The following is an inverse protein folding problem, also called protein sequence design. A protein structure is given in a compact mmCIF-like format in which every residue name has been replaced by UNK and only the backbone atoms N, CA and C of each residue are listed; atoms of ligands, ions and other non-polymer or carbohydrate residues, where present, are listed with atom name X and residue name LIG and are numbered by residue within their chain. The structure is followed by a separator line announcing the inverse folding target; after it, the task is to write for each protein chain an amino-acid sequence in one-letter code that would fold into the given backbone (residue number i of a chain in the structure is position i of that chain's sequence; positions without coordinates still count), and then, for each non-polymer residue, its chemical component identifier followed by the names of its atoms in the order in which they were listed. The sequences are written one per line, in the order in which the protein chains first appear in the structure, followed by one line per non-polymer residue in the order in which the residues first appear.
data_IF_316677044903
#
_entry.id   IF_316677044903
#
_cell.length_a   1.000
_cell.length_b   1.000
_cell.length_c   1.000
_cell.angle_alpha   90.00
_cell.angle_beta   90.00
_cell.angle_gamma   90.00
#
_symmetry.space_group_name_H-M   'P 1'
#
loop_
_entity.id
_entity.type
_entity.pdbx_description
1 polymer ?
#
# COMPACT_ATOMS: atom_id res chain seq x y z
N UNK A 1 -18.63 -5.58 -65.07
CA UNK A 1 -17.66 -4.47 -65.12
C UNK A 1 -17.80 -3.48 -63.75
N UNK A 2 -19.64 -3.48 -63.88
CA UNK A 2 -19.98 -2.37 -62.35
C UNK A 2 -20.26 -2.87 -61.09
N UNK A 3 -20.25 -4.29 -60.60
CA UNK A 3 -20.35 -4.85 -59.29
C UNK A 3 -18.75 -5.31 -58.54
N UNK A 4 -17.92 -5.20 -59.43
CA UNK A 4 -16.64 -5.54 -59.10
C UNK A 4 -15.75 -4.45 -58.66
N UNK A 5 -16.51 -3.00 -58.94
CA UNK A 5 -15.69 -1.45 -57.92
C UNK A 5 -16.27 -1.34 -56.97
N UNK A 6 -17.92 -1.97 -56.63
CA UNK A 6 -18.21 -1.68 -55.37
C UNK A 6 -17.88 -2.52 -54.97
N UNK A 7 -16.93 -3.81 -54.93
CA UNK A 7 -16.49 -5.16 -53.83
C UNK A 7 -15.33 -4.39 -53.06
N UNK A 8 -14.66 -3.74 -53.95
CA UNK A 8 -13.33 -3.12 -53.39
C UNK A 8 -13.36 -1.99 -52.88
N UNK A 9 -14.59 -1.09 -53.01
CA UNK A 9 -14.75 -0.18 -52.06
C UNK A 9 -14.89 -0.45 -50.77
N UNK A 10 -15.88 -1.65 -50.76
CA UNK A 10 -15.94 -2.42 -49.46
C UNK A 10 -15.23 -2.90 -48.52
N UNK A 11 -13.62 -3.73 -49.25
CA UNK A 11 -12.52 -3.89 -48.93
C UNK A 11 -12.02 -2.69 -48.51
N UNK A 12 -11.69 -1.55 -48.91
CA UNK A 12 -11.01 -0.14 -48.12
C UNK A 12 -11.76 0.48 -47.17
N UNK A 13 -12.67 0.47 -46.86
CA UNK A 13 -12.94 1.06 -45.27
C UNK A 13 -12.99 -0.29 -44.31
N UNK A 14 -12.86 -1.60 -43.87
CA UNK A 14 -12.67 -1.90 -42.98
C UNK A 14 -10.83 -2.19 -43.33
N UNK A 15 -9.95 -1.79 -43.62
CA UNK A 15 -8.93 -1.91 -43.70
C UNK A 15 -8.27 -0.27 -42.77
N UNK A 16 -8.93 0.32 -42.66
CA UNK A 16 -8.91 1.81 -41.98
C UNK A 16 -8.96 1.69 -40.61
N UNK A 17 -9.60 0.58 -40.09
CA UNK A 17 -10.27 0.80 -38.59
C UNK A 17 -9.65 -0.08 -37.51
N UNK A 18 -8.42 -0.52 -38.23
CA UNK A 18 -7.68 -1.61 -37.08
C UNK A 18 -6.46 -0.74 -36.35
N UNK A 19 -6.60 0.79 -36.75
CA UNK A 19 -5.46 1.52 -35.67
C UNK A 19 -5.80 2.27 -34.41
N UNK A 20 -6.85 1.77 -33.54
CA UNK A 20 -6.97 2.43 -32.31
C UNK A 20 -6.26 1.72 -31.59
N UNK A 21 -4.36 1.43 -31.57
CA UNK A 21 -4.11 0.90 -30.50
C UNK A 21 -4.84 2.35 -28.99
N UNK A 22 -6.06 1.86 -28.66
CA UNK A 22 -6.46 2.18 -27.28
C UNK A 22 -4.94 1.79 -26.67
N UNK A 23 -4.74 2.71 -26.01
CA UNK A 23 -3.82 2.58 -24.92
C UNK A 23 -5.02 2.49 -23.42
N UNK A 24 -4.52 1.45 -23.17
CA UNK A 24 -5.24 0.48 -22.16
C UNK A 24 -5.32 1.74 -21.28
N UNK A 25 -6.18 1.94 -20.24
CA UNK A 25 -5.79 3.01 -19.04
C UNK A 25 -4.95 2.42 -17.84
N UNK A 26 -4.15 3.00 -17.25
CA UNK A 26 -3.52 2.30 -16.51
C UNK A 26 -4.13 1.76 -15.43
N UNK A 27 -4.37 0.08 -14.99
CA UNK A 27 -4.51 -0.42 -13.90
C UNK A 27 -4.06 -0.79 -12.72
N UNK A 28 -4.81 -0.58 -11.37
CA UNK A 28 -4.35 -0.85 -10.54
C UNK A 28 -3.67 -1.85 -10.17
N UNK A 29 -4.35 -3.13 -10.90
CA UNK A 29 -3.84 -4.59 -10.74
C UNK A 29 -2.34 -4.66 -10.82
N UNK A 30 -1.58 -5.04 -10.53
CA UNK A 30 -0.29 -5.84 -10.52
C UNK A 30 0.35 -5.71 -9.62
N UNK A 31 1.86 -5.99 -9.43
CA UNK A 31 3.14 -6.44 -8.39
C UNK A 31 3.52 -5.04 -8.55
N UNK A 32 3.44 -4.26 -6.93
CA UNK A 32 4.32 -3.65 -6.80
C UNK A 32 5.44 -3.99 -5.10
N UNK A 33 6.67 -2.59 -5.45
CA UNK A 33 7.20 -2.68 -4.24
C UNK A 33 6.55 -1.61 -3.46
N UNK A 34 7.26 -0.80 -2.37
CA UNK A 34 7.17 0.25 -1.42
C UNK A 34 8.36 0.24 -0.66
N UNK A 35 8.28 1.57 -0.20
CA UNK A 35 8.79 2.01 0.99
C UNK A 35 8.08 2.54 1.58
N UNK A 36 7.85 2.50 3.09
CA UNK A 36 7.60 4.36 3.68
C UNK A 36 7.82 3.87 5.21
N UNK A 37 7.79 5.74 6.00
CA UNK A 37 8.44 5.62 7.04
C UNK A 37 7.48 6.93 7.65
N UNK A 38 7.41 6.75 8.94
CA UNK A 38 6.75 7.93 9.62
C UNK A 38 7.39 7.58 11.26
N UNK A 39 7.06 8.81 12.17
CA UNK A 39 7.50 8.74 13.30
C UNK A 39 5.72 9.52 14.05
N UNK A 40 6.30 8.97 15.53
CA UNK A 40 4.60 9.63 16.34
C UNK A 40 5.78 9.72 17.89
N UNK A 41 4.92 10.74 18.91
CA UNK A 41 5.32 10.51 19.98
C UNK A 41 4.39 9.69 20.80
N UNK A 42 5.13 8.78 21.50
CA UNK A 42 4.33 8.18 22.91
C UNK A 42 4.84 8.76 24.22
N UNK A 43 4.08 9.01 25.47
CA UNK A 43 4.11 8.98 26.74
C UNK A 43 5.51 8.89 27.02
N UNK A 44 6.37 7.48 27.04
CA UNK A 44 7.85 7.26 27.28
C UNK A 44 8.86 7.91 26.55
N UNK A 45 8.36 8.30 25.00
CA UNK A 45 9.32 8.83 24.18
C UNK A 45 9.20 9.04 22.69
N UNK A 46 9.86 8.67 21.81
CA UNK A 46 9.23 8.58 20.23
C UNK A 46 9.58 7.68 19.72
N UNK A 47 8.88 6.88 18.25
CA UNK A 47 9.03 6.13 17.94
C UNK A 47 8.98 6.74 16.41
N UNK A 48 10.55 6.05 15.92
CA UNK A 48 10.55 6.36 14.13
C UNK A 48 9.75 4.22 13.82
N UNK A 49 9.52 4.67 12.56
CA UNK A 49 9.10 3.38 12.06
C UNK A 49 9.41 3.29 10.35
N UNK A 50 10.47 2.23 10.15
CA UNK A 50 10.67 2.04 8.48
C UNK A 50 9.87 1.22 7.87
N UNK A 51 8.94 1.21 6.91
CA UNK A 51 8.45 0.12 6.08
C UNK A 51 9.05 -0.26 5.10
N UNK A 52 9.16 -1.71 4.98
CA UNK A 52 9.55 -1.95 3.41
C UNK A 52 8.66 -3.21 2.91
N UNK A 53 8.11 -3.01 1.49
CA UNK A 53 7.27 -4.55 1.36
C UNK A 53 6.80 -4.19 -0.30
N UNK A 54 5.90 -5.29 -0.15
CA UNK A 54 5.06 -5.91 -1.89
C UNK A 54 3.84 -5.26 -0.91
N UNK A 55 3.05 -4.98 -2.58
CA UNK A 55 1.84 -4.94 -2.76
C UNK A 55 1.02 -5.38 -4.25
N UNK A 56 0.66 -6.64 -3.86
CA UNK A 56 0.36 -7.18 -4.82
C UNK A 56 -1.59 -6.71 -5.17
N UNK A 57 -1.60 -6.21 -5.57
CA UNK A 57 -2.84 -6.35 -6.60
C UNK A 57 -4.37 -7.04 -7.48
N UNK A 58 -4.98 -7.41 -7.47
CA UNK A 58 -5.55 -8.61 -8.20
C UNK A 58 -6.54 -7.94 -8.53
N UNK A 59 -7.10 -8.18 -10.14
CA UNK A 59 -8.30 -7.91 -10.91
C UNK A 59 -9.60 -8.56 -10.41
N UNK A 60 -9.60 -8.90 -9.46
CA UNK A 60 -10.95 -9.16 -8.53
C UNK A 60 -11.15 -8.62 -6.87
N UNK A 61 -10.76 -7.08 -7.48
CA UNK A 61 -10.57 -6.34 -6.10
C UNK A 61 -9.89 -6.78 -4.77
N UNK A 62 -9.10 -7.51 -5.00
CA UNK A 62 -8.43 -8.38 -3.48
C UNK A 62 -6.99 -7.95 -3.76
N UNK A 63 -6.36 -8.18 -2.98
CA UNK A 63 -4.94 -7.21 -2.55
C UNK A 63 -4.24 -8.00 -1.58
N UNK A 64 -2.73 -8.86 -1.53
CA UNK A 64 -1.90 -8.89 -0.44
C UNK A 64 -0.61 -7.81 -0.39
N UNK A 65 -0.70 -7.37 1.28
CA UNK A 65 0.44 -6.70 1.74
C UNK A 65 1.47 -7.44 2.58
N UNK A 66 2.33 -7.78 1.99
CA UNK A 66 3.50 -8.41 2.58
C UNK A 66 4.74 -7.55 2.84
N UNK A 67 4.95 -7.16 4.37
CA UNK A 67 5.71 -6.23 4.64
C UNK A 67 7.08 -6.51 5.75
N UNK A 68 7.81 -5.66 6.20
CA UNK A 68 8.61 -5.83 7.33
C UNK A 68 8.70 -4.31 7.54
N UNK A 69 8.17 -4.23 8.95
CA UNK A 69 8.23 -2.86 9.40
C UNK A 69 9.60 -2.84 10.63
N UNK A 70 10.54 -1.62 10.83
CA UNK A 70 11.43 -1.69 11.99
C UNK A 70 11.08 -0.28 12.70
N UNK A 71 10.68 -0.82 13.98
CA UNK A 71 10.57 0.51 14.93
C UNK A 71 11.55 0.83 15.94
N UNK A 72 11.38 2.11 15.57
CA UNK A 72 12.65 2.09 16.89
C UNK A 72 12.42 3.21 17.73
N UNK A 73 12.28 2.59 19.15
CA UNK A 73 11.98 3.81 19.97
C UNK A 73 13.06 4.32 20.81
N UNK A 74 13.17 5.71 20.71
CA UNK A 74 13.93 6.36 22.12
C UNK A 74 12.90 7.01 23.22
N UNK A 75 13.63 6.43 24.16
CA UNK A 75 13.20 6.65 25.67
C UNK A 75 13.29 7.90 26.24
N UNK A 76 12.54 8.77 26.90
CA UNK A 76 12.99 9.89 27.63
C UNK A 76 13.70 9.47 28.92
N UNK A 77 13.58 8.64 29.49
CA UNK A 77 14.06 8.29 30.41
C UNK A 77 15.91 7.35 30.08
N UNK A 78 16.40 8.00 28.74
CA UNK A 78 17.34 7.13 27.97
C UNK A 78 17.32 5.42 27.18
N UNK A 79 18.15 5.40 26.45
CA UNK A 79 17.76 3.84 26.17
C UNK A 79 17.20 3.75 24.73
N UNK A 80 17.16 2.69 24.30
CA UNK A 80 16.55 2.64 22.97
C UNK A 80 16.14 1.34 22.51
N UNK A 81 15.05 1.03 22.14
CA UNK A 81 14.00 -0.14 21.40
C UNK A 81 13.80 -0.41 20.06
N UNK A 82 14.56 -1.94 19.60
CA UNK A 82 14.13 -1.83 17.97
C UNK A 82 13.30 -2.94 18.27
N UNK A 83 11.97 -3.12 17.20
CA UNK A 83 11.16 -3.93 17.10
C UNK A 83 11.09 -4.09 15.76
N UNK A 84 11.13 -5.45 15.20
CA UNK A 84 10.97 -5.92 14.22
C UNK A 84 9.87 -6.84 13.54
N UNK A 85 8.59 -6.32 13.01
CA UNK A 85 7.98 -7.16 12.62
C UNK A 85 7.24 -7.36 10.57
N UNK A 86 7.27 -8.49 11.38
CA UNK A 86 6.89 -8.96 9.64
C UNK A 86 5.34 -9.37 9.49
N UNK A 87 4.75 -8.48 8.54
CA UNK A 87 3.47 -9.03 8.44
C UNK A 87 2.77 -9.64 7.16
N UNK A 88 1.75 -9.88 6.99
CA UNK A 88 0.90 -10.34 5.65
C UNK A 88 -0.54 -9.61 5.72
N UNK A 89 -1.18 -8.80 4.77
CA UNK A 89 -2.46 -8.36 5.10
C UNK A 89 -3.23 -8.95 3.70
N UNK A 90 -4.08 -9.49 3.98
CA UNK A 90 -5.18 -9.81 2.91
C UNK A 90 -5.62 -8.41 2.92
N UNK A 91 -6.25 -8.01 1.68
CA UNK A 91 -6.77 -6.84 1.91
C UNK A 91 -7.84 -6.86 0.41
N UNK A 92 -8.73 -5.73 0.72
CA UNK A 92 -10.03 -5.44 -0.22
C UNK A 92 -9.74 -4.00 -0.87
N UNK A 93 -9.74 -3.77 -1.97
CA UNK A 93 -9.61 -2.67 -2.85
C UNK A 93 -10.73 -2.17 -4.20
N UNK A 94 -10.90 -0.77 -3.74
CA UNK A 94 -11.67 -0.25 -5.06
C UNK A 94 -11.10 1.16 -5.53
N UNK A 95 -11.27 1.84 -6.78
CA UNK A 95 -11.20 2.94 -6.96
C UNK A 95 -12.44 3.65 -7.55
N UNK A 96 -12.81 4.55 -7.41
CA UNK A 96 -14.18 5.72 -7.59
C UNK A 96 -13.62 7.28 -8.21
N UNK A 97 -13.21 7.00 -9.00
CA UNK A 97 -12.79 8.29 -9.48
C UNK A 97 -11.46 8.43 -9.20
N UNK A 98 -10.85 9.70 -8.43
CA UNK A 98 -9.44 10.02 -7.85
C UNK A 98 -9.97 9.59 -6.39
N UNK A 99 -11.03 8.80 -5.82
CA UNK A 99 -10.34 8.04 -4.47
C UNK A 99 -10.32 6.57 -4.45
N UNK A 100 -9.54 5.97 -3.76
CA UNK A 100 -9.05 4.85 -3.84
C UNK A 100 -9.45 4.29 -2.16
N UNK A 101 -9.94 3.17 -2.70
CA UNK A 101 -10.72 2.70 -0.82
C UNK A 101 -9.84 1.45 -0.58
N UNK A 102 -8.94 1.02 0.90
CA UNK A 102 -8.62 0.28 1.20
C UNK A 102 -8.94 -0.23 2.13
N UNK A 103 -9.19 -1.44 2.56
CA UNK A 103 -9.36 -1.96 3.56
C UNK A 103 -8.82 -3.48 4.24
N UNK A 104 -8.22 -4.06 4.94
CA UNK A 104 -7.80 -5.19 5.19
C UNK A 104 -8.56 -5.72 5.59
N UNK A 105 -8.54 -7.76 5.81
CA UNK A 105 -9.20 -8.69 6.02
C UNK A 105 -8.83 -9.03 7.59
N UNK A 106 -9.49 -8.72 8.59
CA UNK A 106 -8.57 -9.24 10.11
C UNK A 106 -8.45 -10.37 9.86
N UNK A 107 -9.28 -11.37 10.02
CA UNK A 107 -8.68 -12.97 10.31
C UNK A 107 -7.77 -13.28 9.55
N UNK A 108 -7.71 -12.47 8.49
CA UNK A 108 -6.17 -13.18 7.87
C UNK A 108 -5.26 -12.50 8.11
N UNK A 109 -5.32 -11.52 8.81
CA UNK A 109 -4.10 -10.69 9.46
C UNK A 109 -2.78 -11.11 9.74
N UNK A 110 -1.97 -11.67 9.55
CA UNK A 110 -0.81 -11.97 10.27
C UNK A 110 -0.28 -10.90 10.81
N UNK A 111 0.87 -10.75 11.81
CA UNK A 111 1.82 -9.95 12.56
C UNK A 111 2.98 -10.54 12.96
N UNK A 112 3.99 -10.80 13.02
CA UNK A 112 5.01 -11.76 13.73
C UNK A 112 5.34 -10.47 14.32
N UNK A 113 6.54 -10.52 15.53
CA UNK A 113 7.12 -9.95 16.77
C UNK A 113 8.88 -10.60 15.92
N UNK A 114 9.50 -10.11 15.22
CA UNK A 114 10.44 -11.37 14.27
C UNK A 114 11.99 -11.02 15.45
N UNK A 115 12.21 -9.87 15.99
CA UNK A 115 13.22 -9.35 17.06
C UNK A 115 12.87 -8.46 17.97
N UNK A 116 13.53 -8.31 18.97
CA UNK A 116 13.26 -7.22 19.47
C UNK A 116 14.54 -6.80 20.91
N UNK A 117 15.31 -5.90 20.49
CA UNK A 117 16.27 -5.90 21.14
C UNK A 117 15.60 -4.81 22.23
N UNK A 118 16.62 -4.23 22.94
CA UNK A 118 16.44 -2.94 23.87
C UNK A 118 18.19 -2.77 24.26
N UNK A 119 18.99 -1.35 24.43
CA UNK A 119 19.89 -0.94 24.85
C UNK A 119 19.67 0.35 25.59
N UNK A 120 20.08 -0.32 26.68
CA UNK A 120 20.25 1.04 28.20
C UNK A 120 18.35 1.49 28.41
N UNK A 121 17.84 0.82 27.80
CA UNK A 121 15.90 0.95 28.18
C UNK A 121 15.49 -0.54 29.22
N UNK A 122 14.07 -0.40 29.74
CA UNK A 122 13.50 -1.29 30.29
C UNK A 122 12.91 -2.13 29.23
N UNK A 123 13.39 -4.07 29.42
CA UNK A 123 13.14 -5.11 28.96
C UNK A 123 11.41 -5.13 28.48
N UNK A 124 11.07 -4.67 29.83
CA UNK A 124 9.61 -5.44 30.16
C UNK A 124 8.50 -3.81 29.92
N UNK A 125 9.21 -3.39 29.54
CA UNK A 125 8.20 -1.51 29.03
C UNK A 125 8.57 -2.02 27.17
N UNK A 126 9.86 -2.89 26.83
CA UNK A 126 10.10 -2.61 25.69
C UNK A 126 9.51 -4.04 24.76
N UNK A 127 8.75 -4.86 25.59
CA UNK A 127 7.81 -6.31 25.42
C UNK A 127 6.67 -5.59 25.45
N UNK A 128 6.04 -5.33 26.53
CA UNK A 128 4.96 -4.38 26.75
C UNK A 128 4.28 -3.63 25.32
N UNK A 129 5.08 -2.48 24.81
CA UNK A 129 4.65 -1.88 23.94
C UNK A 129 5.57 -2.52 22.15
N UNK A 130 5.74 -3.42 22.04
CA UNK A 130 5.67 -4.12 20.91
C UNK A 130 4.09 -4.72 20.78
N UNK A 131 3.86 -5.80 22.08
CA UNK A 131 2.75 -6.36 22.14
C UNK A 131 1.66 -5.55 21.80
N UNK A 132 1.77 -4.25 22.10
CA UNK A 132 0.53 -2.79 22.53
C UNK A 132 0.54 -2.60 20.50
N UNK A 133 1.86 -2.54 19.54
CA UNK A 133 2.01 -2.24 18.76
C UNK A 133 1.24 -3.32 17.65
N UNK A 134 1.56 -4.65 18.21
CA UNK A 134 0.89 -5.53 16.98
C UNK A 134 -1.02 -5.66 17.79
N UNK A 135 -1.66 -5.40 18.59
CA UNK A 135 -2.83 -5.57 19.28
C UNK A 135 -3.56 -4.13 18.14
N UNK A 136 -2.64 -2.62 18.10
CA UNK A 136 -3.07 -1.46 17.31
C UNK A 136 -3.00 -1.80 16.27
N UNK A 137 -2.34 -2.23 15.12
CA UNK A 137 -2.17 -2.49 14.42
C UNK A 137 -3.36 -3.60 13.55
N UNK A 138 -3.67 -4.62 14.47
CA UNK A 138 -5.06 -5.72 14.12
C UNK A 138 -6.22 -5.53 14.60
N UNK A 139 -6.29 -4.51 15.68
CA UNK A 139 -7.48 -4.06 15.99
C UNK A 139 -8.21 -2.86 14.82
N UNK A 140 -7.09 -2.33 14.28
CA UNK A 140 -7.43 -1.51 13.13
C UNK A 140 -7.58 -1.57 11.31
N UNK A 141 -6.75 -2.95 10.98
CA UNK A 141 -6.46 -3.12 10.09
C UNK A 141 -8.13 -3.57 8.91
N UNK A 142 -9.21 -4.04 9.64
CA UNK A 142 -10.78 -3.92 9.13
C UNK A 142 -11.31 -2.69 8.73
N UNK A 143 -10.81 -1.56 9.11
CA UNK A 143 -11.33 -0.01 9.04
C UNK A 143 -11.13 0.02 7.10
N UNK A 144 -11.95 0.49 6.69
CA UNK A 144 -11.74 0.85 5.09
C UNK A 144 -11.59 2.19 5.27
N UNK A 145 -10.16 2.51 4.75
CA UNK A 145 -9.86 3.87 4.44
C UNK A 145 -9.38 4.30 2.87
N UNK A 146 -10.10 5.55 3.12
CA UNK A 146 -10.06 7.01 1.69
C UNK A 146 -8.87 7.17 1.47
N UNK A 147 -8.30 7.03 0.64
CA UNK A 147 -6.86 7.76 0.12
C UNK A 147 -7.51 8.68 -1.42
N UNK A 148 -6.68 9.82 -1.41
CA UNK A 148 -7.04 10.56 -2.84
C UNK A 148 -5.76 9.44 -3.57
N UNK A 149 -6.19 9.04 -5.26
CA UNK A 149 -5.24 8.71 -5.88
C UNK A 149 -4.26 9.75 -6.53
N UNK A 150 -3.33 10.09 -5.94
CA UNK A 150 -2.22 11.04 -6.97
C UNK A 150 -2.19 10.56 -8.12
N UNK A 151 -1.25 9.22 -8.65
CA UNK A 151 -1.14 8.79 -9.76
C UNK A 151 -1.03 7.86 -9.82
N UNK A 152 -1.53 6.78 -11.13
CA UNK A 152 -1.62 6.33 -11.85
C UNK A 152 -0.80 6.09 -13.16
N UNK A 153 0.12 4.68 -13.36
CA UNK A 153 0.82 4.80 -14.49
C UNK A 153 0.67 3.30 -14.57
N UNK A 154 1.45 3.08 -16.11
CA UNK A 154 2.13 1.71 -15.93
C UNK A 154 3.33 1.41 -14.58
N UNK A 155 3.96 2.19 -14.24
CA UNK A 155 5.48 1.98 -13.83
C UNK A 155 4.86 2.12 -12.23
N UNK A 156 3.89 3.52 -12.01
CA UNK A 156 3.51 3.88 -10.36
C UNK A 156 2.76 3.97 -10.23
N UNK A 157 2.15 3.90 -8.73
CA UNK A 157 1.02 4.12 -8.45
C UNK A 157 1.15 5.02 -6.86
N UNK A 158 0.53 6.22 -6.88
CA UNK A 158 0.40 7.12 -5.86
C UNK A 158 -0.74 7.52 -5.09
N UNK A 159 -1.34 6.97 -3.61
CA UNK A 159 -2.16 7.75 -3.03
C UNK A 159 -1.80 8.65 -1.89
N UNK A 160 -2.45 8.91 -1.29
CA UNK A 160 -2.08 10.00 -0.38
C UNK A 160 -3.26 10.20 0.89
N UNK A 161 -3.09 10.27 1.79
CA UNK A 161 -4.13 10.41 3.02
C UNK A 161 -3.90 11.92 3.74
N UNK A 162 -5.14 12.57 3.99
CA UNK A 162 -4.93 13.98 4.55
C UNK A 162 -5.71 13.80 6.16
N UNK A 163 -5.10 14.03 7.06
CA UNK A 163 -5.49 13.95 8.22
C UNK A 163 -6.51 14.87 8.56
N UNK A 164 -6.86 15.21 9.80
CA UNK A 164 -8.06 16.10 10.18
C UNK A 164 -7.13 17.18 10.51
N UNK A 165 -5.51 17.46 10.81
CA UNK A 165 -4.79 18.92 11.45
C UNK A 165 -4.43 18.95 10.23
N UNK A 166 -4.88 18.54 9.17
CA UNK A 166 -4.13 19.16 7.30
C UNK A 166 -2.93 18.95 7.33
N UNK A 167 -2.19 17.55 8.07
CA UNK A 167 -1.23 16.80 7.67
C UNK A 167 -1.41 15.45 6.41
N UNK A 168 -0.12 15.54 5.70
CA UNK A 168 -0.94 14.69 4.19
C UNK A 168 0.83 13.74 4.57
N UNK A 169 0.10 12.54 4.24
CA UNK A 169 1.10 11.32 4.64
C UNK A 169 0.80 11.24 2.62
N UNK A 170 1.82 10.38 2.01
CA UNK A 170 1.60 9.85 0.76
C UNK A 170 2.98 8.34 0.66
N UNK A 171 2.25 7.76 0.05
CA UNK A 171 2.40 6.08 -0.21
C UNK A 171 3.06 6.23 -1.47
N UNK A 172 3.77 5.70 -1.70
CA UNK A 172 4.56 5.31 -3.65
C UNK A 172 4.93 4.08 -3.70
N UNK A 173 4.26 3.48 -4.72
CA UNK A 173 4.35 2.46 -4.83
C UNK A 173 4.92 2.12 -6.32
N UNK A 174 5.78 1.06 -6.69
CA UNK A 174 6.29 0.99 -7.89
C UNK A 174 6.25 -0.16 -8.61
N UNK A 175 5.71 -0.25 -10.00
CA UNK A 175 5.46 -1.58 -10.30
C UNK A 175 7.03 -2.34 -10.54
N UNK A 176 7.06 -3.35 -10.66
CA UNK A 176 8.51 -4.44 -11.24
C UNK A 176 7.66 -5.20 -12.51
#
# INVERSE_FOLDING_TARGET
MRNTLILLLIAAVFAVSCKNTQKSEPQVAGHYTYQHGWNYDIEEGNIDVHETGTMDFYADSTALDSARQVYVATFKEGGKATWVFNYVSPSLWRVDGEDFYFAGVEESFIMELVENTCEGCNEELSKELAQKTIEGVSGGIAREIKFHLDTLTDKELVWSYTYKDGHTDKWEFYRE
#
